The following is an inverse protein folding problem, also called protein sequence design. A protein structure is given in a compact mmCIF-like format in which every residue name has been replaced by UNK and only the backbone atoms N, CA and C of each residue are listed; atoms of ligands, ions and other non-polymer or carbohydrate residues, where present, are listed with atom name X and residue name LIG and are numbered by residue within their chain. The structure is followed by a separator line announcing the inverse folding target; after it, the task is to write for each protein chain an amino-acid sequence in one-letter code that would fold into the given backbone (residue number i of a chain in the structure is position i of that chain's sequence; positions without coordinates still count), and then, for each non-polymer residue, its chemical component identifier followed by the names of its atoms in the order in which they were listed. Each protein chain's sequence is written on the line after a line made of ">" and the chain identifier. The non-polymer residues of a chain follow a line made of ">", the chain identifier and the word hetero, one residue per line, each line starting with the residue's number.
data_IF_136899451230
#
_entry.id   IF_136899451230
#
_cell.length_a   1.000
_cell.length_b   1.000
_cell.length_c   1.000
_cell.angle_alpha   90.00
_cell.angle_beta   90.00
_cell.angle_gamma   90.00
#
_symmetry.space_group_name_H-M   'P 1'
#
loop_
_entity.id
_entity.type
_entity.pdbx_description
1 polymer ?
#
# COMPACT_ATOMS: atom_id res chain seq x y z
N UNK A 1 -11.26 -9.70 -1.19
CA UNK A 1 -9.79 -8.99 -0.72
C UNK A 1 -9.53 -8.67 -2.45
N UNK A 2 -9.19 -6.84 -2.30
CA UNK A 2 -8.57 -7.07 -3.78
C UNK A 2 -7.21 -7.02 -3.94
N UNK A 3 -6.26 -7.48 -2.79
CA UNK A 3 -4.62 -7.83 -2.88
C UNK A 3 -4.50 -7.77 -1.68
N UNK A 4 -3.32 -8.16 -1.62
CA UNK A 4 -2.23 -8.49 -0.47
C UNK A 4 -0.56 -7.82 -0.63
N UNK A 5 -0.14 -7.62 0.14
CA UNK A 5 1.41 -7.31 0.00
C UNK A 5 1.85 -7.39 1.51
N UNK A 6 3.73 -7.20 1.88
CA UNK A 6 4.58 -7.20 2.49
C UNK A 6 5.28 -6.22 2.47
N UNK A 7 6.30 -5.23 3.20
CA UNK A 7 7.00 -4.59 2.80
C UNK A 7 6.75 -3.08 3.91
N UNK A 8 7.58 -2.16 3.35
CA UNK A 8 7.13 -0.68 4.12
C UNK A 8 5.87 -0.16 3.29
N UNK A 9 5.85 0.91 4.60
CA UNK A 9 4.15 1.58 4.17
C UNK A 9 5.03 3.22 4.99
N UNK A 10 4.96 4.17 4.36
CA UNK A 10 4.70 5.74 5.21
C UNK A 10 3.55 6.00 5.54
N UNK A 11 3.68 6.87 6.40
CA UNK A 11 2.12 8.04 6.66
C UNK A 11 2.42 9.34 6.05
N UNK A 12 1.80 9.53 5.66
CA UNK A 12 2.30 11.05 4.85
C UNK A 12 0.95 12.23 5.48
N UNK A 13 1.14 13.41 5.27
CA UNK A 13 -0.42 14.29 5.49
C UNK A 13 -1.09 14.41 4.74
N UNK A 14 -1.61 13.39 3.80
CA UNK A 14 -2.29 13.09 2.76
C UNK A 14 -3.08 11.91 2.71
N UNK A 15 -2.14 10.65 3.08
CA UNK A 15 -2.84 9.45 3.61
C UNK A 15 -1.90 8.77 4.08
N UNK A 16 -2.04 7.28 3.30
CA UNK A 16 -0.83 6.24 3.28
C UNK A 16 0.33 5.97 1.71
N UNK A 17 1.37 6.27 1.93
CA UNK A 17 2.47 5.67 0.79
C UNK A 17 3.43 4.31 0.75
N UNK A 18 4.36 4.57 0.08
CA UNK A 18 5.44 3.73 0.24
C UNK A 18 5.07 2.50 -1.10
N UNK A 19 6.09 1.84 -1.28
CA UNK A 19 6.25 0.76 -2.27
C UNK A 19 5.25 0.17 -2.07
N UNK A 20 4.75 -0.73 -0.97
CA UNK A 20 3.47 -1.48 -0.72
C UNK A 20 2.21 -0.90 -1.33
N UNK A 21 2.24 0.34 -0.50
CA UNK A 21 0.99 1.49 -1.47
C UNK A 21 0.87 1.51 -2.61
N UNK A 22 2.11 1.84 -2.96
CA UNK A 22 2.52 2.29 -4.79
C UNK A 22 1.72 1.48 -5.43
N UNK A 23 2.07 -0.40 -5.32
CA UNK A 23 1.90 -1.67 -5.75
C UNK A 23 0.44 -1.75 -5.76
N UNK A 24 -0.48 -1.41 -4.83
CA UNK A 24 -1.72 -1.68 -4.62
C UNK A 24 -2.62 -0.64 -5.18
N UNK A 25 -2.36 0.36 -5.47
CA UNK A 25 -2.64 1.93 -5.81
C UNK A 25 -3.63 1.82 -6.52
N UNK A 26 -3.11 1.12 -8.06
CA UNK A 26 -3.61 0.60 -9.34
C UNK A 26 -4.93 0.21 -9.12
N UNK A 27 -4.99 -1.18 -8.69
CA UNK A 27 -6.24 -1.80 -8.14
C UNK A 27 -7.73 -1.51 -7.21
N UNK A 28 -6.58 -0.59 -6.31
CA UNK A 28 -7.73 0.41 -5.39
C UNK A 28 -8.34 1.04 -6.22
N UNK A 29 -7.74 2.26 -7.04
CA UNK A 29 -8.02 2.95 -8.00
C UNK A 29 -8.79 2.79 -9.15
N UNK A 30 -8.54 1.31 -9.87
CA UNK A 30 -9.54 0.83 -10.56
C UNK A 30 -10.77 0.18 -9.52
N UNK A 31 -10.84 -0.17 -9.31
CA UNK A 31 -11.87 -0.60 -7.42
C UNK A 31 -13.12 0.95 -7.45
N UNK A 32 -12.14 2.09 -6.90
CA UNK A 32 -13.03 2.87 -6.71
C UNK A 32 -13.60 3.89 -7.93
N UNK A 33 -13.32 3.57 -9.12
CA UNK A 33 -13.51 4.09 -10.35
C UNK A 33 -14.81 3.30 -10.92
N UNK A 34 -15.05 2.05 -10.56
CA UNK A 34 -16.25 0.81 -11.28
C UNK A 34 -17.19 1.48 -10.31
N UNK A 35 -17.57 1.74 -9.23
CA UNK A 35 -18.61 1.93 -8.84
C UNK A 35 -18.33 3.59 -7.28
N UNK A 36 -18.76 4.46 -7.69
CA UNK A 36 -19.02 5.85 -6.69
C UNK A 36 -19.47 5.16 -5.02
N UNK A 37 -19.92 4.60 -4.91
CA UNK A 37 -20.65 3.17 -3.61
C UNK A 37 -19.89 2.81 -3.01
N UNK A 38 -18.64 2.31 -3.73
CA UNK A 38 -17.56 0.98 -3.32
C UNK A 38 -16.61 1.71 -1.88
N UNK A 39 -17.30 1.31 -1.18
CA UNK A 39 -16.05 1.47 0.27
C UNK A 39 -15.00 0.49 -0.23
N UNK A 40 -13.73 1.06 0.12
CA UNK A 40 -12.40 0.18 -0.01
C UNK A 40 -11.62 0.46 1.32
N UNK A 41 -11.40 -0.74 2.09
CA UNK A 41 -10.48 -0.22 3.36
C UNK A 41 -9.57 -1.16 2.91
N UNK A 42 -8.57 -0.62 3.70
CA UNK A 42 -6.78 -1.31 3.87
C UNK A 42 -6.69 -1.49 4.94
N UNK A 43 -6.24 -3.16 5.53
CA UNK A 43 -5.75 -3.60 6.66
C UNK A 43 -4.07 -3.74 7.00
N UNK A 44 -4.17 -3.04 7.68
CA UNK A 44 -2.50 -3.02 7.98
C UNK A 44 -2.36 -4.16 9.06
N UNK A 45 -1.50 -5.17 9.29
CA UNK A 45 -0.91 -5.21 10.47
C UNK A 45 0.66 -5.21 10.78
N UNK A 46 0.49 -4.32 11.26
CA UNK A 46 1.79 -3.46 12.61
C UNK A 46 2.84 -4.54 12.98
N UNK A 47 2.44 -5.91 13.26
CA UNK A 47 2.93 -6.54 13.65
C UNK A 47 3.18 -8.55 12.93
N UNK A 48 3.78 -8.26 11.78
CA UNK A 48 3.23 -9.10 11.03
C UNK A 48 4.35 -10.62 11.05
N UNK A 49 5.52 -10.51 11.69
CA UNK A 49 6.34 -11.31 12.49
C UNK A 49 5.44 -12.39 13.77
N UNK A 50 4.38 -11.77 14.26
CA UNK A 50 3.98 -12.21 15.41
C UNK A 50 2.67 -12.62 15.19
N UNK A 51 2.63 -14.15 15.71
CA UNK A 51 1.00 -14.25 16.14
C UNK A 51 -0.02 -13.62 16.79
N UNK A 52 -1.08 -13.77 16.91
CA UNK A 52 -1.88 -13.27 18.33
C UNK A 52 -1.42 -13.22 19.46
N UNK A 53 -1.19 -14.46 19.77
CA UNK A 53 -0.81 -15.22 20.95
C UNK A 53 0.52 -14.35 21.53
N UNK A 54 1.45 -14.63 20.26
CA UNK A 54 2.71 -14.10 20.35
C UNK A 54 2.59 -12.53 21.15
N UNK A 55 2.04 -11.87 20.12
CA UNK A 55 1.89 -10.33 20.22
C UNK A 55 1.27 -10.28 22.14
N UNK A 56 0.07 -10.84 22.12
CA UNK A 56 -0.63 -10.48 23.21
C UNK A 56 0.34 -11.07 24.73
N UNK A 57 1.08 -11.66 24.49
CA UNK A 57 2.12 -12.44 25.38
C UNK A 57 3.07 -11.33 25.50
N UNK A 58 3.45 -10.84 24.59
CA UNK A 58 4.68 -9.82 24.55
C UNK A 58 4.10 -8.72 25.03
N UNK A 59 2.87 -7.88 24.76
CA UNK A 59 1.81 -7.24 25.38
C UNK A 59 1.69 -7.35 26.97
N UNK A 60 1.49 -8.21 27.50
CA UNK A 60 1.54 -8.40 28.55
C UNK A 60 2.99 -8.55 29.54
N UNK A 61 3.80 -9.07 28.84
CA UNK A 61 5.42 -8.68 29.37
C UNK A 61 5.71 -6.84 29.18
N UNK A 62 5.51 -6.69 28.64
CA UNK A 62 5.46 -4.91 28.54
C UNK A 62 4.75 -4.55 29.64
N UNK A 63 3.66 -4.63 30.03
CA UNK A 63 2.71 -3.84 31.01
C UNK A 63 2.67 -4.28 32.29
N UNK A 64 3.63 -5.40 32.60
CA UNK A 64 3.74 -6.28 33.83
C UNK A 64 5.16 -4.93 34.41
N UNK A 65 6.06 -4.69 33.21
CA UNK A 65 7.10 -3.75 33.50
C UNK A 65 6.64 -2.58 33.79
N UNK A 66 5.74 -1.83 33.36
CA UNK A 66 5.28 -0.85 33.39
C UNK A 66 4.24 -0.47 33.59
N UNK A 67 3.88 -1.35 35.24
CA UNK A 67 1.63 -1.70 35.77
C UNK A 67 1.97 0.07 36.18
N UNK A 68 2.98 0.36 37.07
CA UNK A 68 2.49 1.71 37.48
C UNK A 68 2.81 3.33 36.79
N UNK A 69 3.24 2.78 35.34
CA UNK A 69 2.87 3.78 34.24
C UNK A 69 1.31 4.28 33.78
N UNK A 70 1.06 5.32 33.26
CA UNK A 70 0.15 5.70 31.93
C UNK A 70 -0.05 4.44 31.09
N UNK A 71 -0.93 4.52 30.62
CA UNK A 71 -1.21 3.41 29.10
C UNK A 71 -0.36 3.84 28.16
N UNK A 72 -0.55 5.26 28.01
CA UNK A 72 -0.07 6.64 26.86
C UNK A 72 1.80 5.83 26.82
N UNK A 73 2.01 5.69 27.91
CA UNK A 73 3.67 5.56 28.37
C UNK A 73 4.34 4.55 28.26
N UNK A 74 2.64 3.30 28.32
CA UNK A 74 4.11 2.11 28.39
C UNK A 74 3.74 1.36 26.67
N UNK A 75 3.69 2.33 25.82
CA UNK A 75 3.62 1.41 24.57
C UNK A 75 4.86 2.00 23.57
N UNK A 76 5.64 2.32 23.74
CA UNK A 76 7.26 3.36 23.63
C UNK A 76 7.98 1.83 23.13
N UNK A 77 7.49 0.95 24.20
CA UNK A 77 8.47 -0.49 23.32
C UNK A 77 7.84 -0.73 22.15
N UNK A 78 6.74 -0.59 22.08
CA UNK A 78 5.32 -1.66 20.86
C UNK A 78 5.74 -0.94 19.56
N UNK A 79 5.89 0.27 20.02
CA UNK A 79 5.06 1.26 18.83
C UNK A 79 6.38 2.35 18.55
N UNK A 80 6.45 3.25 17.42
CA UNK A 80 7.11 4.59 17.32
C UNK A 80 6.02 5.45 17.95
N UNK A 81 6.72 6.64 18.52
CA UNK A 81 6.26 7.67 19.14
C UNK A 81 5.29 8.37 18.69
N UNK A 82 5.14 8.32 17.16
CA UNK A 82 4.32 9.56 16.49
C UNK A 82 2.79 8.39 16.38
N UNK A 83 2.88 6.64 16.27
CA UNK A 83 1.59 6.41 16.55
C UNK A 83 1.22 5.49 17.73
N UNK A 84 1.93 6.54 18.98
CA UNK A 84 1.02 5.92 20.66
C UNK A 84 -0.11 6.73 20.56
N UNK A 85 0.39 8.19 20.44
CA UNK A 85 -1.74 8.69 20.52
C UNK A 85 -3.20 8.43 19.79
N UNK A 86 -2.24 7.81 18.40
CA UNK A 86 -2.75 7.29 17.66
C UNK A 86 -3.76 6.18 18.18
N UNK A 87 -3.03 4.68 18.49
CA UNK A 87 -3.38 3.83 18.88
C UNK A 87 -3.49 3.91 20.50
N UNK A 88 -3.65 4.65 21.11
CA UNK A 88 -3.96 4.95 22.10
C UNK A 88 -5.89 5.69 22.09
N UNK A 89 -6.37 6.32 21.38
CA UNK A 89 -7.23 7.36 20.77
C UNK A 89 -8.33 5.84 19.98
N UNK A 90 -7.62 5.11 19.23
CA UNK A 90 -8.36 4.26 18.86
C UNK A 90 -8.75 2.56 19.55
N UNK A 91 -7.83 2.23 20.54
CA UNK A 91 -7.96 1.62 21.55
C UNK A 91 -9.09 1.95 22.38
N UNK A 92 -9.57 3.15 22.65
CA UNK A 92 -10.77 3.28 23.66
C UNK A 92 -10.73 3.43 24.87
N UNK A 93 -9.44 3.56 25.34
CA UNK A 93 -9.04 3.27 26.70
C UNK A 93 -7.78 4.57 27.13
N UNK A 94 -8.23 5.27 28.28
CA UNK A 94 -7.64 6.56 28.19
C UNK A 94 -6.14 6.08 28.42
N UNK A 95 -5.66 7.31 28.12
CA UNK A 95 -4.10 7.28 28.13
C UNK A 95 -3.31 7.47 29.94
N UNK A 96 -3.98 8.20 30.45
CA UNK A 96 -3.41 8.29 31.58
C UNK A 96 -4.02 6.98 32.48
N UNK A 97 -5.19 5.79 32.10
CA UNK A 97 -5.06 4.65 32.96
C UNK A 97 -3.90 4.18 33.39
N UNK A 98 -3.85 3.60 34.56
CA UNK A 98 -2.52 3.26 35.15
C UNK A 98 -3.01 1.69 33.87
N UNK A 99 -1.67 0.95 33.51
CA UNK A 99 -1.31 -0.19 32.95
C UNK A 99 -1.76 -1.12 33.92
N UNK A 100 -1.65 -1.15 35.28
CA UNK A 100 -2.12 -2.53 35.85
C UNK A 100 -3.79 -2.53 36.14
N UNK A 101 -4.72 -1.62 35.42
CA UNK A 101 -5.79 -1.60 35.62
C UNK A 101 -6.59 -2.05 34.22
N UNK A 102 -5.46 -2.32 33.22
CA UNK A 102 -5.72 -2.44 31.86
C UNK A 102 -6.53 -4.39 32.13
N UNK A 103 -7.87 -3.87 31.52
CA UNK A 103 -8.07 -5.46 31.74
C UNK A 103 -8.09 -6.58 30.58
N UNK A 104 -8.28 -8.01 30.49
CA UNK A 104 -7.96 -8.73 29.84
C UNK A 104 -8.80 -8.57 28.20
N UNK A 105 -9.79 -7.99 27.98
CA UNK A 105 -10.91 -7.44 27.17
C UNK A 105 -9.62 -6.24 26.47
N UNK A 106 -9.50 -5.39 26.88
CA UNK A 106 -8.74 -4.26 26.52
C UNK A 106 -7.53 -4.61 25.92
N UNK A 107 -6.85 -5.23 26.63
CA UNK A 107 -5.34 -6.16 26.08
C UNK A 107 -5.69 -6.30 24.98
N UNK A 108 -7.04 -7.29 24.62
CA UNK A 108 -7.86 -7.88 23.50
C UNK A 108 -7.51 -6.86 22.27
N UNK A 109 -7.96 -6.24 22.64
CA UNK A 109 -8.48 -5.16 21.84
C UNK A 109 -7.76 -4.20 20.99
N UNK A 110 -6.07 -4.31 22.09
CA UNK A 110 -4.83 -3.51 21.46
C UNK A 110 -4.48 -4.73 20.61
N UNK A 111 -4.41 -5.93 20.66
CA UNK A 111 -3.62 -6.73 20.12
C UNK A 111 -4.23 -6.90 18.16
N UNK A 112 -5.75 -6.54 18.32
CA UNK A 112 -6.26 -6.95 17.41
C UNK A 112 -6.21 -5.36 16.50
N UNK A 113 -6.17 -4.21 17.18
CA UNK A 113 -6.08 -3.22 16.60
C UNK A 113 -4.43 -3.22 15.95
N UNK A 114 -3.18 -3.51 16.69
CA UNK A 114 -2.05 -3.86 16.05
C UNK A 114 -2.03 -4.83 14.51
N UNK A 115 -3.05 -6.11 14.81
CA UNK A 115 -3.10 -6.58 13.45
C UNK A 115 -4.21 -6.58 12.64
N UNK A 116 -4.70 -5.43 12.43
CA UNK A 116 -5.92 -4.80 11.74
C UNK A 116 -6.05 -3.68 11.87
N UNK A 117 -5.57 -2.80 11.57
CA UNK A 117 -5.54 -1.33 11.51
C UNK A 117 -6.37 -0.80 10.60
N UNK A 118 -7.58 -0.60 10.44
CA UNK A 118 -8.21 -0.03 9.40
C UNK A 118 -8.08 1.28 8.49
N UNK A 119 -8.03 1.68 7.51
CA UNK A 119 -8.06 2.85 6.73
C UNK A 119 -8.95 2.95 6.02
N UNK A 120 -9.71 3.79 5.72
CA UNK A 120 -11.20 3.45 4.55
C UNK A 120 -10.26 4.74 3.34
N UNK A 121 -10.32 4.26 2.57
CA UNK A 121 -9.56 5.05 1.16
C UNK A 121 -11.17 5.90 0.93
N UNK A 122 -10.38 7.06 1.05
CA UNK A 122 -11.52 8.17 0.44
C UNK A 122 -11.38 8.57 -1.03
N UNK A 123 -10.19 8.19 -1.45
CA UNK A 123 -9.31 9.00 -3.45
C UNK A 123 -8.39 8.48 -3.37
N UNK A 124 -7.84 8.06 -4.41
CA UNK A 124 -6.18 7.93 -5.34
C UNK A 124 -5.46 9.49 -5.10
N UNK A 125 -4.16 9.26 -5.16
CA UNK A 125 -3.89 10.81 -5.77
C UNK A 125 -4.10 10.77 -7.21
N UNK A 126 -3.74 12.28 -7.48
CA UNK A 126 -3.98 12.82 -9.28
C UNK A 126 -3.40 11.83 -9.93
N UNK A 127 -3.12 11.13 -11.04
CA UNK A 127 -2.44 10.93 -12.59
C UNK A 127 -1.25 11.54 -12.39
N UNK A 128 -1.48 13.25 -12.15
CA UNK A 128 -0.06 13.85 -13.00
C UNK A 128 1.33 13.39 -11.51
N UNK A 129 -0.03 13.02 -10.31
CA UNK A 129 1.97 12.30 -9.80
C UNK A 129 2.06 10.69 -9.33
N UNK A 130 1.27 10.34 -10.15
CA UNK A 130 1.48 9.03 -10.50
C UNK A 130 3.01 8.98 -11.21
N UNK A 131 3.64 7.19 -10.27
CA UNK A 131 5.08 6.83 -10.81
C UNK A 131 4.80 6.28 -12.30
N UNK A 132 3.82 5.55 -12.15
CA UNK A 132 3.13 4.81 -13.56
C UNK A 132 1.89 5.03 -14.04
N UNK A 133 1.59 5.27 -15.11
CA UNK A 133 0.54 5.23 -15.79
C UNK A 133 -0.03 3.53 -16.18
N UNK A 134 -1.52 3.28 -15.60
CA UNK A 134 -2.18 2.42 -15.93
C UNK A 134 -3.05 2.37 -17.24
N UNK A 135 -3.23 1.81 -18.08
CA UNK A 135 -3.73 2.20 -19.64
C UNK A 135 -2.71 2.77 -20.50
N UNK A 136 -3.53 3.27 -21.77
CA UNK A 136 -2.53 3.36 -22.84
C UNK A 136 -2.77 2.73 -24.32
N UNK A 137 -2.33 3.07 -25.54
CA UNK A 137 -2.48 2.19 -26.85
C UNK A 137 -2.71 0.68 -26.66
N UNK A 138 -3.94 0.22 -26.91
CA UNK A 138 -3.96 -1.11 -26.84
C UNK A 138 -2.76 -2.39 -27.62
N UNK A 139 -2.17 -2.92 -26.28
CA UNK A 139 -1.26 -3.86 -27.31
C UNK A 139 -2.08 -4.67 -28.03
N UNK A 140 -3.56 -5.05 -28.00
CA UNK A 140 -4.20 -5.84 -28.94
C UNK A 140 -3.95 -5.43 -30.70
N UNK A 141 -4.00 -3.73 -30.56
CA UNK A 141 -3.41 -3.04 -31.43
C UNK A 141 -2.48 -2.79 -32.15
N UNK A 142 -1.05 -3.33 -31.77
CA UNK A 142 0.55 -3.60 -32.04
C UNK A 142 0.77 -4.56 -32.16
N UNK A 143 1.52 -4.85 -33.22
CA UNK A 143 2.40 -5.71 -33.75
C UNK A 143 3.28 -6.28 -32.70
N UNK A 144 3.04 -7.26 -31.73
CA UNK A 144 4.60 -7.53 -31.03
C UNK A 144 5.97 -7.90 -31.31
N UNK A 145 6.21 -7.98 -32.28
CA UNK A 145 7.80 -8.09 -33.18
C UNK A 145 7.82 -6.61 -33.45
N UNK A 146 7.18 -5.69 -34.23
CA UNK A 146 7.75 -5.06 -34.93
C UNK A 146 7.08 -3.52 -34.11
N UNK A 147 6.42 -3.66 -32.97
CA UNK A 147 5.62 -2.24 -32.13
C UNK A 147 4.98 -1.29 -33.66
N UNK A 148 4.58 -1.72 -34.67
CA UNK A 148 3.49 -0.75 -35.32
C UNK A 148 2.24 -1.18 -35.16
N UNK A 149 1.48 0.01 -35.56
CA UNK A 149 0.26 -0.33 -35.51
C UNK A 149 -0.45 -1.29 -36.34
N UNK A 150 -1.59 -2.02 -35.99
CA UNK A 150 -2.22 -2.93 -36.84
C UNK A 150 -3.07 -2.12 -37.77
N UNK A 151 -3.28 -1.13 -37.42
CA UNK A 151 -4.71 -0.04 -38.13
C UNK A 151 -3.99 0.90 -38.97
N UNK A 152 -3.07 1.58 -38.22
CA UNK A 152 -2.31 2.53 -39.49
C UNK A 152 -0.62 2.07 -39.29
N UNK A 153 -0.59 1.94 -41.06
CA UNK A 153 0.64 1.32 -41.49
C UNK A 153 1.81 2.60 -41.29
N UNK A 154 2.75 2.01 -41.07
CA UNK A 154 3.78 3.12 -40.56
C UNK A 154 3.86 4.16 -39.79
N UNK A 155 2.71 4.01 -38.41
CA UNK A 155 2.88 3.88 -37.24
C UNK A 155 3.09 2.91 -36.09
N UNK A 156 4.45 3.54 -35.51
CA UNK A 156 5.02 2.60 -34.26
C UNK A 156 4.62 3.31 -33.06
N UNK A 157 4.62 2.33 -31.95
CA UNK A 157 4.50 2.55 -30.60
C UNK A 157 5.58 2.26 -29.50
N UNK A 158 5.73 3.08 -28.29
CA UNK A 158 7.16 2.80 -27.67
C UNK A 158 6.97 3.02 -26.32
N UNK A 159 7.36 2.78 -25.35
CA UNK A 159 7.55 2.69 -24.10
C UNK A 159 6.42 3.07 -23.30
N UNK A 160 5.67 4.34 -22.41
CA UNK A 160 4.54 4.43 -21.06
C UNK A 160 3.64 4.75 -22.04
N UNK A 161 3.94 5.13 -23.49
CA UNK A 161 2.20 5.45 -23.89
C UNK A 161 1.34 3.76 -24.66
N UNK A 162 2.49 3.04 -24.64
CA UNK A 162 1.41 1.37 -24.69
C UNK A 162 0.99 1.20 -23.45
N UNK A 163 -0.37 0.66 -23.36
CA UNK A 163 -0.89 0.27 -21.87
C UNK A 163 0.29 -1.46 -21.67
N UNK A 164 1.14 -1.57 -20.94
CA UNK A 164 2.12 -1.97 -20.25
C UNK A 164 2.53 -1.05 -18.99
N UNK A 165 2.07 -1.76 -17.77
CA UNK A 165 2.45 -1.44 -16.54
C UNK A 165 3.81 -2.55 -15.91
N UNK A 166 4.64 -2.25 -15.58
CA UNK A 166 5.75 -3.28 -14.82
C UNK A 166 5.14 -2.71 -13.15
N UNK A 167 5.95 -3.73 -12.22
CA UNK A 167 6.24 -3.32 -11.28
C UNK A 167 7.04 -2.23 -10.65
N UNK A 168 7.45 -1.46 -9.89
CA UNK A 168 8.48 -1.31 -9.64
C UNK A 168 9.63 -1.20 -9.21
N UNK A 169 10.60 -0.93 -9.52
CA UNK A 169 12.17 -1.28 -9.83
C UNK A 169 12.97 -1.30 -11.03
N UNK A 170 13.00 -0.84 -12.60
CA UNK A 170 13.24 -0.90 -13.33
C UNK A 170 12.74 -1.35 -14.36
N UNK A 171 11.68 -2.15 -14.06
CA UNK A 171 10.74 -2.98 -15.31
C UNK A 171 10.24 -2.11 -16.21
N UNK A 172 9.29 -0.98 -16.27
CA UNK A 172 8.93 -0.05 -16.98
C UNK A 172 10.37 0.81 -17.99
N UNK A 173 11.41 0.95 -17.28
CA UNK A 173 12.24 1.74 -17.97
C UNK A 173 12.71 0.14 -18.83
N UNK A 174 12.87 -1.08 -18.74
CA UNK A 174 13.28 -2.17 -19.38
C UNK A 174 12.36 -2.28 -20.56
N UNK A 175 11.00 -1.90 -20.41
CA UNK A 175 9.55 -2.18 -21.25
C UNK A 175 9.98 -0.95 -22.26
N UNK A 176 10.22 0.28 -21.86
CA UNK A 176 10.72 1.45 -22.67
C UNK A 176 11.58 1.35 -23.31
N UNK A 177 12.97 0.47 -23.05
CA UNK A 177 13.86 0.74 -23.87
C UNK A 177 13.62 -0.62 -24.91
N UNK A 178 13.26 -1.62 -24.59
CA UNK A 178 12.95 -2.94 -25.18
C UNK A 178 12.23 -2.59 -26.29
N UNK A 179 10.84 -2.27 -26.15
CA UNK A 179 9.72 -1.52 -27.76
C UNK A 179 10.39 -0.51 -27.84
N UNK A 180 11.43 0.90 -27.85
CA UNK A 180 12.01 1.99 -28.22
C UNK A 180 12.44 1.04 -29.19
N UNK A 181 13.64 0.29 -28.76
CA UNK A 181 14.82 -0.62 -30.02
C UNK A 181 14.00 -1.30 -31.21
N UNK A 182 13.04 -2.18 -30.72
CA UNK A 182 11.75 -2.81 -31.70
C UNK A 182 11.14 -1.61 -32.77
N UNK A 183 10.60 -0.79 -32.06
CA UNK A 183 9.85 0.40 -32.83
C UNK A 183 10.89 1.16 -33.77
N UNK A 184 12.34 1.40 -33.47
CA UNK A 184 13.01 2.19 -34.43
C UNK A 184 13.77 1.30 -35.41
N UNK A 185 13.91 -0.12 -35.01
CA UNK A 185 14.56 -0.80 -35.88
C UNK A 185 13.91 -0.96 -37.15
N UNK A 186 12.68 -1.08 -36.61
CA UNK A 186 11.80 -1.65 -37.86
C UNK A 186 10.87 -0.26 -38.78
N UNK A 187 10.69 1.09 -37.99
CA UNK A 187 10.74 1.89 -38.36
C UNK A 187 11.39 2.45 -39.71
N UNK A 188 12.79 2.12 -39.11
CA UNK A 188 14.25 2.42 -40.01
C UNK A 188 14.10 1.71 -41.22
N UNK A 189 13.47 0.31 -41.27
CA UNK A 189 13.32 -0.57 -42.67
C UNK A 189 12.72 -0.30 -43.71
N UNK A 190 11.34 0.44 -43.24
CA UNK A 190 10.16 0.38 -43.83
C UNK A 190 10.34 1.85 -44.63
#
# INVERSE_FOLDING_TARGET
>A
VLDKDFGELLFTHFGVSGPIILSLSGKIAAALAKDNSQTVQIRINLKPALSEEQLYARLQRDFTEFARKQFKNALHKLLPQILIPVVVGLSGISGDKEVHQITREERRRIVQLLLDLRLTVTKSRPLAEAIVTAGGVSVREINPKTMESKIIGGLYFAGEVIDIDGYTGGFNLQAAFSTGYAAGTHAARG
#
